data_IF_241525452207
#
_entry.id   IF_241525452207
#
_cell.length_a   1.000
_cell.length_b   1.000
_cell.length_c   1.000
_cell.angle_alpha   90.00
_cell.angle_beta   90.00
_cell.angle_gamma   90.00
#
_symmetry.space_group_name_H-M   'P 1'
#
loop_
_entity.id
_entity.type
_entity.pdbx_description
1 polymer ?
#
# COMPACT_ATOMS: atom_id res chain seq x y z
N UNK A 1 18.98 -30.99 -11.04
CA UNK A 1 17.87 -29.73 -10.48
C UNK A 1 18.31 -28.53 -11.05
N UNK A 2 18.17 -28.18 -12.89
CA UNK A 2 18.06 -26.86 -13.20
C UNK A 2 18.21 -25.64 -12.26
N UNK A 3 19.01 -25.06 -12.18
CA UNK A 3 19.27 -23.15 -11.37
C UNK A 3 18.16 -22.31 -12.17
N UNK A 4 17.48 -21.58 -11.45
CA UNK A 4 17.42 -20.95 -12.21
C UNK A 4 18.35 -19.71 -12.17
N UNK A 5 17.75 -19.43 -13.91
CA UNK A 5 19.12 -18.37 -14.83
C UNK A 5 18.53 -16.80 -13.68
N UNK A 6 20.22 -15.58 -13.83
CA UNK A 6 19.82 -14.83 -13.10
C UNK A 6 18.28 -14.20 -13.64
N UNK A 7 18.36 -14.15 -15.27
CA UNK A 7 16.89 -13.35 -15.50
C UNK A 7 16.08 -14.17 -15.43
N UNK A 8 15.32 -14.98 -15.33
CA UNK A 8 14.02 -15.90 -14.34
C UNK A 8 13.50 -15.28 -12.41
N UNK A 9 15.05 -14.74 -12.30
CA UNK A 9 14.71 -14.68 -11.05
C UNK A 9 14.54 -12.82 -10.62
N UNK A 10 15.17 -12.27 -11.80
CA UNK A 10 14.77 -10.56 -12.03
C UNK A 10 13.18 -10.74 -12.29
N UNK A 11 13.03 -11.03 -13.21
CA UNK A 11 11.16 -11.63 -13.88
C UNK A 11 10.70 -11.99 -12.38
N UNK A 12 10.71 -12.90 -11.47
CA UNK A 12 10.11 -13.05 -10.59
C UNK A 12 9.73 -11.67 -9.56
N UNK A 13 10.64 -11.49 -9.15
CA UNK A 13 11.39 -10.30 -8.55
C UNK A 13 10.52 -8.95 -8.57
N UNK A 14 10.18 -8.85 -10.02
CA UNK A 14 9.67 -7.69 -10.82
C UNK A 14 8.39 -8.02 -10.69
N UNK A 15 7.89 -9.47 -10.86
CA UNK A 15 6.24 -9.49 -10.54
C UNK A 15 5.92 -9.70 -9.32
N UNK A 16 7.00 -9.62 -8.34
CA UNK A 16 6.44 -9.63 -7.03
C UNK A 16 6.15 -8.45 -6.17
N UNK A 17 7.12 -7.46 -6.90
CA UNK A 17 7.44 -5.98 -6.39
C UNK A 17 5.80 -5.56 -7.25
N UNK A 18 5.38 -5.76 -8.25
CA UNK A 18 4.42 -5.37 -8.98
C UNK A 18 2.73 -5.71 -8.27
N UNK A 19 2.54 -6.56 -7.65
CA UNK A 19 1.85 -7.11 -7.23
C UNK A 19 1.97 -6.72 -5.83
N UNK A 20 2.77 -6.25 -5.09
CA UNK A 20 2.96 -5.85 -3.87
C UNK A 20 2.66 -4.10 -3.99
N UNK A 21 2.99 -3.65 -4.73
CA UNK A 21 2.47 -1.98 -5.32
C UNK A 21 0.96 -2.14 -5.37
N UNK A 22 0.58 -3.24 -6.65
CA UNK A 22 -0.81 -2.98 -6.79
C UNK A 22 -2.08 -3.50 -5.31
N UNK A 23 -1.45 -3.89 -4.14
CA UNK A 23 -2.29 -4.61 -3.02
C UNK A 23 -2.09 -3.33 -2.28
N UNK A 24 -0.75 -2.66 -2.08
CA UNK A 24 -0.88 -1.51 -1.45
C UNK A 24 -1.84 -0.18 -2.31
N UNK A 25 -1.86 0.04 -3.06
CA UNK A 25 -1.99 1.28 -3.97
C UNK A 25 -4.38 0.72 -3.54
N UNK A 26 -4.18 -0.48 -3.63
CA UNK A 26 -5.23 -0.67 -3.29
C UNK A 26 -5.98 -0.33 -2.16
N UNK A 27 -5.51 -1.05 -1.17
CA UNK A 27 -5.28 -0.70 0.12
C UNK A 27 -5.10 1.30 0.74
N UNK A 28 -4.54 1.92 0.03
CA UNK A 28 -4.11 3.12 0.60
C UNK A 28 -5.29 3.49 -0.21
N UNK A 29 -5.84 3.47 -1.14
CA UNK A 29 -7.11 3.95 -1.75
C UNK A 29 -8.85 3.64 -0.77
N UNK A 30 -8.98 2.52 -0.35
CA UNK A 30 -9.83 2.13 0.53
C UNK A 30 -9.28 2.49 1.23
N UNK A 31 -8.36 3.36 2.15
CA UNK A 31 -8.41 3.99 3.74
C UNK A 31 -8.73 5.35 3.11
N UNK A 32 -8.19 5.74 2.42
CA UNK A 32 -8.38 7.24 2.02
C UNK A 32 -9.88 7.34 1.80
N UNK A 33 -10.59 6.58 1.12
CA UNK A 33 -11.78 6.61 1.28
C UNK A 33 -13.04 6.29 2.79
N UNK A 34 -12.43 5.59 3.83
CA UNK A 34 -12.80 5.68 4.64
C UNK A 34 -12.69 6.53 5.40
N UNK A 35 -11.63 7.40 5.48
CA UNK A 35 -11.36 8.69 5.47
C UNK A 35 -11.75 9.87 5.70
N UNK A 36 -12.43 9.77 4.11
CA UNK A 36 -13.00 10.50 4.04
C UNK A 36 -14.62 10.29 4.70
N UNK A 37 -15.01 9.41 4.85
CA UNK A 37 -16.42 9.08 5.18
C UNK A 37 -16.21 8.75 6.96
N UNK A 38 -15.52 9.24 7.19
CA UNK A 38 -15.11 9.14 8.63
C UNK A 38 -14.17 10.15 8.94
N UNK A 39 -14.45 11.85 8.46
CA UNK A 39 -13.99 12.34 8.75
C UNK A 39 -14.18 13.18 10.03
N UNK A 40 -15.34 12.93 10.45
CA UNK A 40 -16.22 13.13 12.15
C UNK A 40 -14.43 12.56 13.02
N UNK A 41 -13.96 11.33 12.67
CA UNK A 41 -12.64 10.99 13.42
C UNK A 41 -11.35 11.61 13.62
N UNK A 42 -11.17 12.73 12.59
CA UNK A 42 -9.66 13.64 12.18
C UNK A 42 -9.91 14.45 13.62
N UNK A 43 -8.51 14.72 14.52
CA UNK A 43 -8.39 15.21 15.48
C UNK A 43 -9.13 14.69 16.75
N UNK A 44 -10.12 13.51 16.72
CA UNK A 44 -10.59 13.33 17.78
C UNK A 44 -9.96 11.82 18.58
N UNK A 45 -9.46 11.06 17.14
CA UNK A 45 -8.82 9.82 17.39
C UNK A 45 -7.41 10.03 16.87
N UNK A 46 -6.26 9.52 17.71
CA UNK A 46 -5.09 9.80 17.15
C UNK A 46 -4.38 8.59 15.90
N UNK A 47 -5.47 7.53 15.88
CA UNK A 47 -5.16 6.93 15.08
C UNK A 47 -5.51 7.13 13.93
N UNK A 48 -6.74 7.83 13.45
CA UNK A 48 -7.42 8.22 12.26
C UNK A 48 -6.18 9.36 12.29
N UNK A 49 -5.54 10.43 12.76
CA UNK A 49 -4.89 11.02 12.59
C UNK A 49 -3.86 10.54 11.22
N UNK A 50 -3.15 9.53 12.78
CA UNK A 50 -2.21 8.45 12.11
C UNK A 50 -1.87 7.85 10.82
N UNK A 51 -4.04 7.36 10.52
CA UNK A 51 -3.56 6.76 9.05
C UNK A 51 -3.80 8.00 8.07
N UNK A 52 -4.06 9.73 8.66
CA UNK A 52 -4.67 10.42 7.80
C UNK A 52 -3.27 10.77 7.03
N UNK A 53 -2.18 11.16 8.25
CA UNK A 53 -0.40 11.31 7.81
C UNK A 53 -0.29 10.54 6.63
N UNK A 54 -0.12 8.88 7.14
CA UNK A 54 0.10 8.08 6.49
C UNK A 54 -0.09 7.86 5.02
N UNK A 55 -1.12 8.28 4.81
CA UNK A 55 -1.90 8.49 3.56
C UNK A 55 -1.35 9.79 2.67
N UNK A 56 -1.10 10.65 3.17
CA UNK A 56 -0.76 12.07 2.58
C UNK A 56 0.42 11.88 2.25
N UNK A 57 1.52 10.88 3.13
CA UNK A 57 2.78 10.29 2.42
C UNK A 57 3.33 8.94 1.30
N UNK A 58 1.98 8.70 1.11
CA UNK A 58 2.35 7.20 0.54
C UNK A 58 1.48 7.63 -1.06
N UNK A 59 0.79 8.61 -1.52
CA UNK A 59 0.99 9.56 -2.55
C UNK A 59 1.78 9.89 -3.53
#
# INVERSE_FOLDING_TARGET
>A
MENPTATELVEELDRVTVQRFNLRNRHASALAKLMEEREDLRGTYAFADLVDDSLRWSA
#
